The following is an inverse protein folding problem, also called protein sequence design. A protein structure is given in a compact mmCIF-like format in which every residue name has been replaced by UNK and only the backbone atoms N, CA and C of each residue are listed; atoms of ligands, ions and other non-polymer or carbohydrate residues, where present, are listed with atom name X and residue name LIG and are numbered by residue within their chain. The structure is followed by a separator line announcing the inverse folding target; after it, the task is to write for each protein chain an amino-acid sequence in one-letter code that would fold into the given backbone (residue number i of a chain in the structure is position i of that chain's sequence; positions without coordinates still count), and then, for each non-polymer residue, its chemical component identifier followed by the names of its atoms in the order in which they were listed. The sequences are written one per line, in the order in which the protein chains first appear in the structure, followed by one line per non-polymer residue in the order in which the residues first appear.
data_IF_913094493320
#
_entry.id   IF_913094493320
#
_cell.length_a   1.000
_cell.length_b   1.000
_cell.length_c   1.000
_cell.angle_alpha   90.00
_cell.angle_beta   90.00
_cell.angle_gamma   90.00
#
_symmetry.space_group_name_H-M   'P 1'
#
loop_
_entity.id
_entity.type
_entity.pdbx_description
1 polymer ?
#
# COMPACT_ATOMS: atom_id res chain seq x y z
N UNK A 1 23.14 15.52 11.39
CA UNK A 1 22.64 15.98 9.78
C UNK A 1 21.45 15.24 9.29
N UNK A 2 20.74 15.77 9.38
CA UNK A 2 19.14 15.73 8.81
C UNK A 2 19.82 15.06 7.42
N UNK A 3 19.48 13.38 7.27
CA UNK A 3 19.77 12.76 5.78
C UNK A 3 18.70 13.41 5.02
N UNK A 4 17.53 13.84 5.08
CA UNK A 4 16.57 14.16 4.35
C UNK A 4 16.64 15.71 4.45
N UNK A 5 16.97 16.31 3.17
CA UNK A 5 16.86 17.87 3.07
C UNK A 5 16.07 18.17 1.84
N UNK A 6 14.55 18.00 2.23
CA UNK A 6 12.83 18.72 1.44
C UNK A 6 13.33 19.83 0.69
N UNK A 7 14.56 20.70 1.31
CA UNK A 7 14.43 21.93 0.41
C UNK A 7 15.03 21.80 -1.19
N UNK A 8 15.56 20.54 -1.10
CA UNK A 8 15.94 19.98 -2.15
C UNK A 8 15.20 19.37 -2.93
N UNK A 9 13.44 19.68 -3.57
CA UNK A 9 12.93 19.47 -4.03
C UNK A 9 12.82 18.09 -5.43
N UNK A 10 14.17 18.23 -5.84
CA UNK A 10 14.91 16.59 -6.63
C UNK A 10 14.47 15.64 -5.90
N UNK A 11 14.94 15.46 -4.65
CA UNK A 11 15.27 13.86 -3.99
C UNK A 11 13.08 13.79 -3.58
N UNK A 12 12.91 14.77 -3.43
CA UNK A 12 11.46 14.16 -2.72
C UNK A 12 11.08 13.95 -4.46
N UNK A 13 11.25 14.77 -5.12
CA UNK A 13 10.52 14.31 -6.92
C UNK A 13 10.93 12.54 -7.00
N UNK A 14 12.30 12.16 -6.77
CA UNK A 14 12.78 10.86 -7.10
C UNK A 14 12.15 9.86 -6.31
N UNK A 15 11.73 10.23 -5.02
CA UNK A 15 11.03 9.11 -4.22
C UNK A 15 9.71 8.91 -4.50
N UNK A 16 9.14 9.92 -5.17
CA UNK A 16 7.57 10.05 -5.19
C UNK A 16 7.93 9.22 -6.83
N UNK A 17 8.58 9.14 -7.79
CA UNK A 17 8.82 8.69 -8.80
C UNK A 17 9.22 7.07 -8.84
N UNK A 18 10.23 6.66 -8.28
CA UNK A 18 10.57 5.42 -7.60
C UNK A 18 9.01 4.86 -6.83
N UNK A 19 8.31 5.48 -6.13
CA UNK A 19 7.82 4.75 -5.56
C UNK A 19 6.08 4.78 -6.43
N UNK A 20 6.05 5.31 -7.57
CA UNK A 20 5.26 5.58 -8.22
C UNK A 20 5.39 4.41 -9.59
N UNK A 21 6.47 4.40 -9.70
CA UNK A 21 6.84 3.13 -11.05
C UNK A 21 6.79 1.87 -10.11
N UNK A 22 7.21 1.82 -9.15
CA UNK A 22 6.55 0.12 -8.51
C UNK A 22 6.03 0.10 -8.18
N UNK A 23 4.53 1.30 -7.78
CA UNK A 23 3.12 1.11 -7.88
C UNK A 23 2.56 0.87 -9.61
N UNK A 24 3.37 1.16 -10.55
CA UNK A 24 3.03 0.99 -11.94
C UNK A 24 3.47 -0.86 -12.39
N UNK A 25 4.32 -0.96 -11.72
CA UNK A 25 4.90 -2.35 -11.94
C UNK A 25 4.34 -3.61 -11.21
N UNK A 26 3.10 -3.45 -10.75
CA UNK A 26 2.64 -4.14 -9.13
C UNK A 26 1.26 -4.64 -9.82
N UNK A 27 0.54 -2.73 -10.33
CA UNK A 27 -0.88 -2.34 -10.20
C UNK A 27 -0.78 -1.51 -11.60
N UNK A 28 -2.57 -1.54 -11.68
CA UNK A 28 -3.02 -0.77 -13.01
C UNK A 28 -3.89 0.35 -12.22
N UNK A 29 -3.83 1.39 -12.42
CA UNK A 29 -4.69 2.12 -12.04
C UNK A 29 -5.44 3.03 -13.17
N UNK A 30 -7.13 1.95 -13.74
CA UNK A 30 -7.80 2.66 -14.24
C UNK A 30 -9.13 3.48 -13.78
N UNK A 31 -9.68 4.21 -14.84
CA UNK A 31 -10.47 5.59 -14.26
C UNK A 31 -11.78 4.91 -14.68
N UNK A 32 -12.62 4.89 -14.27
CA UNK A 32 -14.32 3.90 -14.84
C UNK A 32 -14.99 5.41 -14.58
N UNK A 33 -16.24 6.13 -14.83
CA UNK A 33 -16.95 7.31 -14.50
C UNK A 33 -16.83 7.83 -13.09
N UNK A 34 -15.23 8.49 -13.51
CA UNK A 34 -14.73 9.57 -12.85
C UNK A 34 -14.36 8.82 -11.12
N UNK A 35 -14.30 7.44 -10.92
CA UNK A 35 -13.69 6.43 -9.92
C UNK A 35 -12.31 6.12 -10.47
N UNK A 36 -11.22 5.69 -9.58
CA UNK A 36 -10.17 5.45 -9.84
C UNK A 36 -10.41 3.89 -9.42
N UNK A 37 -10.08 2.85 -10.16
CA UNK A 37 -9.99 1.37 -9.48
C UNK A 37 -8.41 1.36 -9.73
N UNK A 38 -8.09 0.33 -8.52
CA UNK A 38 -6.48 -0.20 -8.58
C UNK A 38 -6.71 -1.60 -8.78
N UNK A 39 -5.75 -1.65 -9.72
CA UNK A 39 -6.13 -3.59 -10.06
C UNK A 39 -4.39 -4.15 -9.88
N UNK A 40 -4.45 -5.65 -9.26
CA UNK A 40 -3.32 -5.75 -9.77
C UNK A 40 -3.30 -6.40 -11.03
N UNK A 41 -1.38 -6.56 -11.07
CA UNK A 41 -0.96 -7.21 -12.48
C UNK A 41 -0.45 -8.31 -12.57
N UNK A 42 -0.32 -8.75 -11.29
CA UNK A 42 0.29 -10.01 -11.00
C UNK A 42 -0.87 -11.53 -11.35
N UNK A 43 -0.47 -12.09 -12.55
CA UNK A 43 -1.01 -13.24 -12.96
C UNK A 43 -0.54 -14.36 -12.84
N UNK A 44 -1.23 -15.58 -12.79
CA UNK A 44 -1.54 -16.66 -12.70
C UNK A 44 -1.01 -17.52 -13.85
N UNK A 45 -0.25 -18.01 -14.61
CA UNK A 45 -0.28 -18.53 -15.62
C UNK A 45 -0.80 -20.37 -15.75
N UNK A 46 -1.75 -20.46 -15.06
CA UNK A 46 -2.69 -21.85 -14.95
C UNK A 46 -3.22 -22.21 -16.41
N UNK A 47 -2.46 -23.25 -17.44
CA UNK A 47 -2.90 -24.53 -17.39
C UNK A 47 -3.30 -25.99 -16.64
N UNK A 48 -5.03 -25.49 -16.60
CA UNK A 48 -5.88 -26.86 -15.88
C UNK A 48 -5.02 -27.43 -14.73
N UNK A 49 -5.69 -27.29 -14.18
CA UNK A 49 -5.34 -28.36 -12.88
C UNK A 49 -3.79 -27.83 -12.23
N UNK A 50 -3.71 -26.99 -10.93
CA UNK A 50 -2.82 -27.19 -9.47
C UNK A 50 -2.92 -25.84 -9.32
N UNK A 51 -3.94 -25.24 -8.55
CA UNK A 51 -4.07 -23.86 -7.94
C UNK A 51 -3.56 -23.22 -7.04
N UNK A 52 -3.09 -23.86 -5.89
CA UNK A 52 -2.61 -23.70 -4.69
C UNK A 52 -0.86 -23.51 -4.73
N UNK A 53 -0.22 -24.14 -5.09
CA UNK A 53 1.16 -24.56 -4.77
C UNK A 53 1.55 -22.99 -6.09
N UNK A 54 1.13 -22.74 -7.51
CA UNK A 54 1.61 -21.89 -7.58
C UNK A 54 1.26 -20.70 -7.37
N UNK A 55 -0.39 -20.38 -6.91
CA UNK A 55 -0.38 -18.95 -6.35
C UNK A 55 0.03 -18.88 -5.02
N UNK A 56 0.67 -19.84 -4.22
CA UNK A 56 1.26 -19.69 -2.76
C UNK A 56 3.02 -19.13 -3.14
N UNK A 57 3.32 -19.88 -4.36
CA UNK A 57 4.82 -19.54 -4.71
C UNK A 57 4.70 -18.13 -5.18
N UNK A 58 3.83 -17.78 -6.01
CA UNK A 58 3.49 -16.57 -6.59
C UNK A 58 3.11 -15.50 -5.74
N UNK A 59 2.23 -15.70 -4.45
CA UNK A 59 2.42 -14.62 -3.65
C UNK A 59 3.24 -14.34 -2.79
N UNK A 60 4.11 -15.74 -1.82
CA UNK A 60 5.37 -15.35 -1.40
C UNK A 60 6.70 -14.45 -2.27
N UNK A 61 6.40 -14.78 -3.73
CA UNK A 61 7.38 -13.79 -4.36
C UNK A 61 6.83 -12.16 -3.80
N UNK A 62 5.36 -11.83 -4.03
CA UNK A 62 4.76 -10.86 -4.09
C UNK A 62 5.07 -10.16 -2.74
N UNK A 63 4.87 -10.59 -1.96
CA UNK A 63 5.00 -10.18 -0.11
C UNK A 63 6.47 -9.83 0.02
N UNK A 64 7.33 -9.62 -0.12
CA UNK A 64 8.40 -8.90 -0.01
C UNK A 64 8.62 -7.44 -0.82
N UNK A 65 8.32 -7.80 -2.19
CA UNK A 65 7.82 -6.49 -2.94
C UNK A 65 6.82 -5.15 -2.15
N UNK A 66 5.72 -5.94 -1.83
CA UNK A 66 4.90 -5.12 -0.99
C UNK A 66 4.99 -4.57 0.08
N UNK A 67 6.11 -5.29 1.33
CA UNK A 67 6.26 -4.87 2.19
C UNK A 67 7.30 -3.95 2.33
N UNK A 68 8.13 -3.98 1.00
CA UNK A 68 9.09 -2.33 0.95
C UNK A 68 8.37 -1.82 0.39
N UNK A 69 7.38 -1.79 -0.24
CA UNK A 69 6.65 -0.48 -1.41
C UNK A 69 5.75 0.23 0.17
N UNK A 70 5.12 -0.30 1.33
CA UNK A 70 4.65 -0.46 1.79
C UNK A 70 5.05 1.03 2.91
N UNK A 71 6.57 0.41 2.93
CA UNK A 71 7.49 0.71 4.14
C UNK A 71 7.43 2.36 3.53
N UNK A 72 7.66 2.34 2.29
CA UNK A 72 8.84 3.36 1.40
C UNK A 72 7.36 4.80 1.20
N UNK A 73 6.17 4.10 0.88
CA UNK A 73 4.84 5.02 0.97
C UNK A 73 4.67 5.51 2.39
N UNK A 74 4.93 4.57 3.30
CA UNK A 74 4.65 5.34 4.96
C UNK A 74 5.87 5.99 4.83
N UNK A 75 6.57 5.81 5.17
CA UNK A 75 8.05 7.19 5.18
C UNK A 75 7.95 7.85 4.59
N UNK A 76 7.62 8.22 3.78
CA UNK A 76 7.22 9.10 2.74
C UNK A 76 6.29 10.25 3.24
N UNK A 77 4.98 9.37 3.36
CA UNK A 77 4.11 10.38 3.92
C UNK A 77 4.48 10.99 5.36
N UNK A 78 5.30 9.87 6.04
CA UNK A 78 5.46 10.82 7.75
C UNK A 78 6.47 11.91 7.56
N UNK A 79 7.67 11.96 6.31
CA UNK A 79 8.53 13.19 5.80
C UNK A 79 7.87 14.27 5.26
N UNK A 80 6.66 13.79 4.74
CA UNK A 80 6.27 15.09 4.31
C UNK A 80 5.44 15.57 5.25
N UNK A 81 4.45 14.98 5.78
CA UNK A 81 3.24 15.29 6.77
C UNK A 81 4.59 16.26 7.92
N UNK A 82 5.68 15.60 8.62
CA UNK A 82 6.16 16.65 9.12
C UNK A 82 7.09 17.63 8.63
N UNK A 83 7.38 17.81 7.57
CA UNK A 83 8.04 19.12 6.90
C UNK A 83 6.33 20.23 6.84
N UNK A 84 5.39 19.76 6.82
CA UNK A 84 4.55 20.77 6.97
C UNK A 84 3.61 21.26 7.79
N UNK A 85 4.31 20.34 9.30
CA UNK A 85 3.59 20.68 10.41
C UNK A 85 4.51 20.82 11.40
N UNK A 86 6.04 21.33 11.29
CA UNK A 86 7.04 21.75 11.87
C UNK A 86 7.26 20.75 12.89
N UNK A 87 7.56 19.49 12.17
CA UNK A 87 8.10 18.40 12.19
C UNK A 87 7.83 17.04 13.77
N UNK A 88 6.17 17.58 13.83
CA UNK A 88 5.08 17.26 14.42
C UNK A 88 4.42 15.80 13.55
N UNK A 89 4.10 15.20 13.98
CA UNK A 89 3.55 13.80 13.63
C UNK A 89 2.10 13.41 13.89
N UNK A 90 1.09 14.29 13.60
CA UNK A 90 -0.12 13.94 14.61
C UNK A 90 -0.92 12.62 13.28
N UNK A 91 -0.66 11.59 14.03
CA UNK A 91 -1.35 10.35 13.48
C UNK A 91 -2.78 10.63 13.67
N UNK A 92 -3.26 11.64 14.84
CA UNK A 92 -4.68 11.51 14.78
C UNK A 92 -5.48 12.39 13.90
N UNK A 93 -4.74 13.24 13.17
CA UNK A 93 -5.22 13.95 12.10
C UNK A 93 -5.35 13.13 10.86
N UNK A 94 -4.50 12.19 10.49
CA UNK A 94 -3.80 11.48 9.35
C UNK A 94 -5.24 10.19 9.53
N UNK A 95 -5.44 9.91 10.53
CA UNK A 95 -6.55 8.50 10.72
C UNK A 95 -7.59 9.27 10.57
N UNK A 96 -8.03 10.54 10.66
CA UNK A 96 -9.03 10.97 10.74
C UNK A 96 -9.49 11.50 9.20
N UNK A 97 -8.54 11.71 8.50
CA UNK A 97 -8.94 12.64 7.09
C UNK A 97 -8.44 11.49 6.22
N UNK A 98 -7.52 10.79 6.23
CA UNK A 98 -7.54 9.07 5.04
C UNK A 98 -7.95 8.38 5.84
N UNK A 99 -8.97 7.55 4.90
CA UNK A 99 -9.68 6.20 5.06
C UNK A 99 -8.98 4.90 5.62
N UNK A 100 -8.48 4.07 6.24
CA UNK A 100 -7.86 3.25 6.51
C UNK A 100 -6.65 3.74 6.92
N UNK A 101 -5.75 4.94 6.64
CA UNK A 101 -4.90 5.35 7.67
C UNK A 101 -4.21 4.68 8.92
N UNK A 102 -5.63 4.44 9.98
CA UNK A 102 -4.95 3.72 11.22
C UNK A 102 -4.20 2.31 10.82
N UNK A 103 -5.19 1.58 9.70
CA UNK A 103 -4.63 0.39 9.20
C UNK A 103 -3.00 -0.02 8.20
N UNK A 104 -3.14 1.01 7.81
CA UNK A 104 -1.88 0.90 6.64
C UNK A 104 -0.64 1.58 7.86
N UNK A 105 -0.59 2.27 9.09
CA UNK A 105 -0.02 2.41 10.09
C UNK A 105 0.63 0.66 10.39
N UNK A 106 -0.46 0.35 11.20
CA UNK A 106 -0.46 -1.20 11.94
C UNK A 106 0.14 -1.95 11.12
N UNK A 107 -0.05 -1.97 9.88
CA UNK A 107 0.32 -3.29 8.67
C UNK A 107 2.26 -2.36 8.62
N UNK A 108 2.40 -1.16 8.42
CA UNK A 108 4.30 -0.64 8.16
C UNK A 108 4.57 -1.10 9.75
N UNK A 109 3.87 -1.32 10.49
CA UNK A 109 4.34 -1.38 12.06
C UNK A 109 4.72 -2.93 12.32
N UNK A 110 4.17 -3.75 12.31
CA UNK A 110 4.15 -5.37 11.30
C UNK A 110 5.16 -5.83 10.47
N UNK A 111 5.27 -4.66 9.47
CA UNK A 111 6.23 -4.90 8.38
C UNK A 111 7.68 -4.67 9.23
N UNK A 112 7.85 -3.70 10.12
CA UNK A 112 8.88 -2.80 10.77
C UNK A 112 9.59 -4.23 12.13
N UNK A 113 7.98 -4.55 12.67
CA UNK A 113 8.95 -5.36 14.17
C UNK A 113 7.84 -6.80 14.04
N UNK A 114 8.49 -7.50 14.03
CA UNK A 114 7.67 -8.87 14.39
C UNK A 114 6.48 -8.91 15.46
N UNK A 115 5.13 -8.19 15.72
CA UNK A 115 4.31 -8.86 16.16
C UNK A 115 4.67 -8.10 17.46
N UNK A 116 4.09 -6.74 18.14
CA UNK A 116 3.62 -6.13 19.06
C UNK A 116 1.79 -6.69 19.34
N UNK A 117 1.67 -8.03 20.49
CA UNK A 117 0.82 -8.96 20.76
C UNK A 117 -0.51 -8.15 20.56
N UNK A 118 -0.67 -6.60 20.52
CA UNK A 118 -2.04 -6.28 20.73
C UNK A 118 -3.02 -6.35 19.14
N UNK A 119 -2.63 -6.82 18.15
CA UNK A 119 -3.37 -6.61 17.05
C UNK A 119 -2.93 -7.75 16.02
N UNK A 120 -3.53 -8.99 15.68
CA UNK A 120 -3.41 -10.10 14.31
C UNK A 120 -3.06 -9.58 13.59
N UNK A 121 -2.59 -9.51 12.16
CA UNK A 121 -2.94 -8.72 11.08
C UNK A 121 -2.30 -9.97 9.76
N UNK A 122 -3.13 -10.25 9.51
CA UNK A 122 -3.01 -12.07 8.18
C UNK A 122 -2.91 -11.36 6.89
N UNK A 123 -2.10 -11.33 5.99
CA UNK A 123 -1.69 -11.04 4.53
C UNK A 123 -1.69 -12.22 3.96
N UNK A 124 -3.51 -12.00 3.01
CA UNK A 124 -3.75 -13.27 2.30
C UNK A 124 -3.56 -12.99 0.69
N UNK A 125 -3.36 -13.91 -0.42
CA UNK A 125 -3.96 -13.53 -1.30
C UNK A 125 -5.48 -13.75 -2.02
N UNK A 126 -5.73 -12.57 -2.36
CA UNK A 126 -6.91 -12.89 -3.24
C UNK A 126 -7.15 -13.77 -5.00
N UNK A 127 -7.44 -14.53 -5.24
CA UNK A 127 -7.62 -14.69 -7.00
C UNK A 127 -8.88 -14.28 -7.37
N UNK A 128 -8.10 -13.68 -8.45
CA UNK A 128 -9.46 -12.95 -9.42
C UNK A 128 -9.56 -13.60 -10.71
N UNK A 129 -10.46 -13.97 -11.41
CA UNK A 129 -10.70 -14.08 -13.04
C UNK A 129 -10.65 -13.00 -13.61
N UNK A 130 -9.84 -12.50 -14.55
CA UNK A 130 -10.30 -11.54 -15.15
C UNK A 130 -9.57 -11.57 -16.64
N UNK A 131 -10.17 -11.72 -17.84
CA UNK A 131 -9.94 -12.26 -19.30
C UNK A 131 -8.99 -13.26 -19.16
N UNK A 132 -9.48 -14.65 -18.68
CA UNK A 132 -9.04 -15.95 -19.17
C UNK A 132 -7.63 -16.02 -18.28
N UNK A 133 -7.61 -14.59 -17.47
CA UNK A 133 -6.01 -15.02 -16.82
C UNK A 133 -6.70 -14.99 -14.85
N UNK A 134 -5.66 -15.74 -14.26
CA UNK A 134 -6.33 -15.92 -12.78
C UNK A 134 -4.98 -14.25 -12.29
N UNK A 135 -5.69 -13.35 -11.95
CA UNK A 135 -4.92 -12.13 -11.23
C UNK A 135 -5.03 -12.85 -9.42
N UNK A 136 -4.21 -12.59 -8.95
CA UNK A 136 -3.94 -12.60 -7.70
C UNK A 136 -3.73 -11.14 -6.97
N UNK A 137 -4.33 -10.29 -6.35
CA UNK A 137 -3.79 -9.40 -4.90
C UNK A 137 -3.88 -9.80 -4.06
N UNK A 138 -3.71 -8.85 -2.92
CA UNK A 138 -3.34 -9.29 -1.31
C UNK A 138 -4.44 -8.26 -0.85
N UNK A 139 -5.32 -8.83 0.27
CA UNK A 139 -6.15 -8.57 1.44
C UNK A 139 -5.62 -8.58 2.58
N UNK A 140 -5.24 -7.08 3.42
CA UNK A 140 -4.93 -7.77 4.81
C UNK A 140 -6.12 -7.23 5.55
N UNK A 141 -6.03 -8.74 6.48
CA UNK A 141 -7.19 -8.90 7.62
C UNK A 141 -6.55 -8.32 8.98
N UNK A 142 -7.12 -7.32 9.64
CA UNK A 142 -7.16 -6.71 10.53
C UNK A 142 -7.92 -7.15 12.10
N UNK A 143 -7.20 -7.57 12.63
CA UNK A 143 -8.55 -8.07 14.01
C UNK A 143 -7.92 -7.88 15.43
N UNK A 144 -8.69 -6.87 15.80
CA UNK A 144 -7.92 -6.27 16.72
C UNK A 144 -8.55 -6.83 18.16
N UNK A 145 -8.13 -7.26 19.17
CA UNK A 145 -8.57 -8.26 20.44
C UNK A 145 -10.07 -9.08 19.54
N UNK A 146 -10.69 -9.21 20.28
CA UNK A 146 -11.71 -10.46 20.11
C UNK A 146 -13.36 -9.56 19.10
N UNK A 147 -12.52 -8.58 18.51
CA UNK A 147 -13.40 -7.97 17.39
C UNK A 147 -13.80 -8.52 15.87
N UNK A 148 -14.55 -8.49 15.51
CA UNK A 148 -14.59 -9.06 14.07
C UNK A 148 -13.59 -8.50 12.73
N UNK A 149 -13.39 -9.66 12.26
CA UNK A 149 -12.08 -9.13 10.73
C UNK A 149 -12.53 -8.21 9.94
N UNK A 150 -11.89 -7.27 10.11
CA UNK A 150 -11.77 -6.17 9.02
C UNK A 150 -10.73 -6.17 7.63
N UNK A 151 -11.20 -6.90 6.76
CA UNK A 151 -10.68 -6.99 5.56
C UNK A 151 -10.69 -5.68 4.75
N UNK A 152 -9.41 -5.44 4.50
CA UNK A 152 -8.65 -4.44 3.59
C UNK A 152 -8.01 -5.05 2.39
N UNK A 153 -8.31 -4.37 1.30
CA UNK A 153 -7.47 -4.49 -0.12
C UNK A 153 -6.37 -3.75 -0.22
N UNK A 154 -5.20 -4.33 -0.31
CA UNK A 154 -3.48 -3.76 -0.37
C UNK A 154 -4.14 -2.61 -1.24
N UNK A 155 -4.66 -2.40 -2.53
CA UNK A 155 -5.00 -1.44 -3.29
C UNK A 155 -5.74 -0.40 -2.88
N UNK A 156 -6.21 -0.19 -1.62
CA UNK A 156 -6.72 0.71 -0.87
C UNK A 156 -6.00 1.74 0.07
N UNK A 157 -4.60 0.75 0.14
CA UNK A 157 -3.91 1.51 0.65
C UNK A 157 -3.09 2.74 0.14
N UNK A 158 -2.70 2.21 -1.36
CA UNK A 158 -2.33 3.03 -2.80
C UNK A 158 -3.14 3.63 -3.19
N UNK A 159 -4.03 3.67 -3.20
CA UNK A 159 -5.29 4.82 -3.62
C UNK A 159 -4.79 6.00 -2.02
N UNK A 160 -5.20 5.85 -0.77
CA UNK A 160 -4.59 6.55 0.48
C UNK A 160 -3.34 7.50 0.38
N UNK A 161 -2.27 6.39 -0.48
CA UNK A 161 -0.84 7.57 -0.46
C UNK A 161 -1.15 8.84 -1.62
N UNK A 162 -1.35 7.52 -2.61
CA UNK A 162 -2.00 9.10 -4.40
C UNK A 162 -2.98 9.53 -3.34
N UNK A 163 -4.27 9.35 -2.66
CA UNK A 163 -4.96 10.52 -2.38
C UNK A 163 -4.04 11.81 -1.35
N UNK A 164 -3.05 11.34 -0.29
CA UNK A 164 -2.16 11.73 -0.28
C UNK A 164 -1.45 12.68 -0.50
N UNK A 165 -0.98 11.96 -1.59
CA UNK A 165 0.04 12.81 -2.73
C UNK A 165 -0.30 14.25 -2.82
N UNK A 166 -1.83 13.61 -3.85
CA UNK A 166 -3.01 14.55 -4.44
C UNK A 166 -3.29 16.46 -3.19
N UNK A 167 -3.14 15.63 -2.27
CA UNK A 167 -4.02 16.88 -1.05
C UNK A 167 -2.86 17.57 -1.01
N UNK A 168 -1.27 17.16 -0.61
CA UNK A 168 -0.32 17.71 -0.19
C UNK A 168 0.42 18.40 -1.43
N UNK A 169 -0.53 18.58 -2.71
CA UNK A 169 -0.08 18.96 -3.97
C UNK A 169 1.17 18.58 -4.87
N UNK A 170 1.69 17.17 -4.77
CA UNK A 170 2.78 16.70 -5.62
C UNK A 170 2.33 15.76 -6.84
N UNK A 171 1.08 15.51 -6.86
CA UNK A 171 1.24 14.92 -8.14
C UNK A 171 -0.52 15.38 -8.89
N UNK A 172 -0.89 15.46 -9.81
CA UNK A 172 -2.44 15.87 -10.16
C UNK A 172 -2.74 14.28 -11.27
N UNK A 173 -4.08 13.99 -10.59
CA UNK A 173 -5.06 12.79 -11.57
C UNK A 173 -5.45 13.56 -12.82
N UNK A 174 -4.85 13.32 -13.59
CA UNK A 174 -5.03 13.13 -15.53
C UNK A 174 -6.45 12.75 -15.80
#
# INVERSE_FOLDING_TARGET
MPIYDLNQTYYLWQDIEEITNRIGLLYSIEKDNGKRFIKSKTTINSKHHWTSEECNNTFNKLIPKIKSLHKDMYSLIEAIYKYNNNNKFNRIILEKTYQNFEEFRLLNNQFKHYSSGEIEINVIPITMLENDQNIIDICCNFKKNDENIKPIRYPDFIELFLLFLKDNGLITFR
#
